data_IF_465644642562
#
_entry.id   IF_465644642562
#
_cell.length_a   1.000
_cell.length_b   1.000
_cell.length_c   1.000
_cell.angle_alpha   90.00
_cell.angle_beta   90.00
_cell.angle_gamma   90.00
#
_symmetry.space_group_name_H-M   'P 1'
#
loop_
_entity.id
_entity.type
_entity.pdbx_description
1 polymer ?
#
# COMPACT_ATOMS: atom_id res chain seq x y z
N UNK A 1 -21.13 -14.76 15.87
CA UNK A 1 -20.10 -13.97 16.67
C UNK A 1 -19.42 -13.21 15.81
N UNK A 2 -19.06 -13.41 14.99
CA UNK A 2 -18.41 -12.27 13.87
C UNK A 2 -19.59 -10.95 13.54
N UNK A 3 -20.51 -11.24 13.40
CA UNK A 3 -21.13 -9.79 13.55
C UNK A 3 -21.47 -8.84 14.81
N UNK A 4 -20.88 -9.52 15.71
CA UNK A 4 -21.09 -8.93 17.03
C UNK A 4 -19.97 -8.32 17.06
N UNK A 5 -18.61 -8.65 17.06
CA UNK A 5 -17.50 -8.39 16.99
C UNK A 5 -17.39 -7.27 15.86
N UNK A 6 -17.83 -7.42 14.65
CA UNK A 6 -17.56 -5.89 13.91
C UNK A 6 -18.41 -4.76 14.09
N UNK A 7 -19.82 -4.92 15.10
CA UNK A 7 -20.23 -3.78 15.55
C UNK A 7 -19.59 -3.47 16.61
N UNK A 8 -19.19 -3.80 17.50
CA UNK A 8 -18.55 -3.15 18.61
C UNK A 8 -17.01 -2.76 18.12
N UNK A 9 -16.32 -2.87 16.79
CA UNK A 9 -15.47 -2.82 16.88
C UNK A 9 -15.26 -1.24 15.52
N UNK A 10 -17.21 -1.06 15.19
CA UNK A 10 -17.29 0.36 14.57
C UNK A 10 -18.02 1.24 15.73
N UNK A 11 -18.36 0.88 16.59
CA UNK A 11 -18.46 1.49 17.31
C UNK A 11 -17.48 1.88 18.28
N UNK A 12 -16.49 1.45 18.78
CA UNK A 12 -15.10 1.41 19.17
C UNK A 12 -14.32 2.79 18.09
N UNK A 13 -14.29 2.24 16.75
CA UNK A 13 -14.02 3.46 16.25
C UNK A 13 -14.67 5.06 15.79
N UNK A 14 -16.04 4.57 16.12
CA UNK A 14 -16.81 6.16 16.25
C UNK A 14 -16.34 6.82 17.72
N UNK A 15 -16.59 5.99 18.35
CA UNK A 15 -16.17 7.06 19.49
C UNK A 15 -14.67 7.75 19.91
N UNK A 16 -13.29 6.89 18.81
CA UNK A 16 -12.39 7.92 19.00
C UNK A 16 -12.64 9.07 17.80
N UNK A 17 -13.34 8.96 16.88
CA UNK A 17 -13.39 9.81 16.00
C UNK A 17 -14.22 11.09 16.76
N UNK A 18 -15.09 10.94 17.67
CA UNK A 18 -15.74 11.93 18.26
C UNK A 18 -15.12 12.37 19.47
N UNK A 19 -14.28 11.71 20.05
CA UNK A 19 -13.12 12.52 20.88
C UNK A 19 -12.01 12.99 20.26
N UNK A 20 -11.73 13.23 19.18
CA UNK A 20 -10.91 13.69 18.31
C UNK A 20 -11.78 14.61 17.90
N UNK A 21 -12.62 14.83 17.22
CA UNK A 21 -13.51 15.93 17.15
C UNK A 21 -13.90 17.04 18.31
N UNK A 22 -14.23 16.32 19.10
CA UNK A 22 -14.07 17.42 20.56
C UNK A 22 -12.62 18.57 21.13
N UNK A 23 -11.66 17.92 20.38
CA UNK A 23 -10.29 18.17 20.23
C UNK A 23 -10.05 19.39 19.38
N UNK A 24 -11.17 19.56 18.20
CA UNK A 24 -11.31 20.63 17.44
C UNK A 24 -11.39 21.80 17.87
N UNK A 25 -12.01 22.91 17.31
CA UNK A 25 -12.34 24.27 17.15
C UNK A 25 -13.46 23.85 15.96
N UNK A 26 -14.43 24.63 16.09
CA UNK A 26 -15.37 24.67 14.59
C UNK A 26 -14.81 24.69 13.60
N UNK A 27 -13.91 25.76 13.80
CA UNK A 27 -13.69 26.09 12.29
C UNK A 27 -12.16 25.13 12.29
N UNK A 28 -11.64 24.31 12.53
CA UNK A 28 -10.79 23.28 12.21
C UNK A 28 -11.48 22.15 11.92
N UNK A 29 -12.90 22.04 12.82
CA UNK A 29 -13.65 20.85 12.04
C UNK A 29 -14.38 21.03 10.76
N UNK A 30 -15.00 22.19 10.57
CA UNK A 30 -15.23 22.27 9.07
C UNK A 30 -14.22 22.82 8.13
N UNK A 31 -13.40 23.16 8.48
CA UNK A 31 -11.69 22.92 7.62
C UNK A 31 -11.89 21.41 7.12
N UNK A 32 -11.58 20.56 8.26
CA UNK A 32 -11.49 19.05 7.98
C UNK A 32 -12.58 18.77 6.89
N UNK A 33 -13.79 18.70 7.71
CA UNK A 33 -15.14 18.54 6.82
C UNK A 33 -15.12 18.52 5.19
N UNK A 34 -14.70 19.84 5.23
CA UNK A 34 -14.89 20.63 3.34
C UNK A 34 -13.84 19.90 3.18
N UNK A 35 -12.50 19.80 3.33
CA UNK A 35 -11.50 18.91 2.83
C UNK A 35 -11.66 17.67 2.66
N UNK A 36 -12.52 16.66 3.01
CA UNK A 36 -12.64 15.35 3.36
C UNK A 36 -13.89 15.55 2.16
N UNK A 37 -14.69 16.82 1.98
CA UNK A 37 -15.54 16.66 1.15
C UNK A 37 -14.99 16.83 -0.50
N UNK A 38 -14.54 17.65 -0.55
CA UNK A 38 -13.28 18.02 -2.49
C UNK A 38 -12.61 16.84 -2.58
N UNK A 39 -13.19 16.22 -3.36
CA UNK A 39 -12.32 14.89 -4.53
C UNK A 39 -11.06 15.09 -4.76
N UNK A 40 -10.59 16.73 -5.15
CA UNK A 40 -9.10 17.25 -5.29
C UNK A 40 -8.40 17.40 -4.07
N UNK A 41 -8.94 17.35 -2.71
CA UNK A 41 -8.31 17.62 -1.54
C UNK A 41 -8.01 19.34 -1.82
N UNK A 42 -7.96 20.29 -2.50
CA UNK A 42 -8.07 21.42 -2.36
C UNK A 42 -7.89 21.97 -0.91
N UNK A 43 -7.07 22.07 -0.20
CA UNK A 43 -6.50 22.64 1.24
C UNK A 43 -6.81 24.48 1.15
N UNK A 44 -6.51 24.84 0.17
CA UNK A 44 -6.86 26.68 0.04
C UNK A 44 -8.25 26.68 -0.18
N UNK A 45 -9.39 26.01 -0.77
CA UNK A 45 -10.50 25.99 -0.94
C UNK A 45 -11.13 25.76 0.31
N UNK A 46 -10.80 24.45 0.89
CA UNK A 46 -11.81 24.21 2.45
C UNK A 46 -10.98 24.96 3.66
N UNK A 47 -10.09 26.19 3.46
CA UNK A 47 -9.67 26.68 4.09
C UNK A 47 -10.54 27.98 4.18
N UNK A 48 -10.55 28.88 2.82
CA UNK A 48 -11.44 29.74 2.82
C UNK A 48 -13.05 29.39 2.83
N UNK A 49 -13.44 28.29 3.07
CA UNK A 49 -14.83 27.82 3.32
C UNK A 49 -15.05 27.66 4.51
N UNK A 50 -13.78 27.38 5.50
CA UNK A 50 -14.27 27.35 6.95
C UNK A 50 -13.59 28.80 7.26
N UNK A 51 -13.04 29.49 6.73
CA UNK A 51 -12.43 30.87 7.86
C UNK A 51 -12.75 31.98 7.10
N UNK A 52 -13.95 32.94 6.99
CA UNK A 52 -14.68 33.82 6.24
C UNK A 52 -13.99 35.11 5.97
N UNK A 53 -12.84 35.30 7.19
CA UNK A 53 -12.20 36.52 6.66
C UNK A 53 -10.59 36.06 6.07
N UNK A 54 -10.54 34.66 5.20
CA UNK A 54 -9.06 34.91 4.27
C UNK A 54 -9.65 35.45 2.52
N UNK A 55 -9.38 36.60 2.38
CA UNK A 55 -9.85 37.35 1.72
C UNK A 55 -8.75 36.57 0.03
N UNK A 56 -7.26 35.76 1.19
CA UNK A 56 -6.18 35.75 -0.10
C UNK A 56 -5.81 34.02 -0.39
N UNK A 57 -5.93 33.79 -1.35
CA UNK A 57 -5.82 32.72 -2.09
C UNK A 57 -4.66 31.75 -1.24
N UNK A 58 -3.12 32.95 -1.53
CA UNK A 58 -1.62 32.48 -0.90
C UNK A 58 -1.90 32.40 0.40
N UNK A 59 -2.69 33.38 1.54
CA UNK A 59 -2.58 33.25 2.70
C UNK A 59 -3.55 31.56 3.17
N UNK A 60 -4.72 31.32 2.51
CA UNK A 60 -5.39 30.13 2.42
C UNK A 60 -4.86 29.03 2.15
N UNK A 61 -3.83 28.79 1.15
CA UNK A 61 -2.70 27.77 1.06
C UNK A 61 -1.87 27.76 2.19
N UNK A 62 -1.19 28.70 2.78
CA UNK A 62 0.02 29.18 3.83
C UNK A 62 -0.58 27.99 4.95
N UNK A 63 -1.66 28.50 5.52
CA UNK A 63 -2.81 28.40 6.69
C UNK A 63 -3.17 27.20 6.43
N UNK A 64 -3.54 26.89 5.69
CA UNK A 64 -3.95 25.13 5.25
C UNK A 64 -3.30 24.03 5.43
N UNK A 65 -1.90 24.44 4.70
CA UNK A 65 -0.73 23.40 4.85
C UNK A 65 -0.15 23.58 6.52
N UNK A 66 -0.40 24.56 7.17
CA UNK A 66 -0.20 24.20 8.55
C UNK A 66 -0.90 23.42 9.44
N UNK A 67 -2.04 23.56 9.03
CA UNK A 67 -3.60 22.46 9.77
C UNK A 67 -3.17 21.38 9.23
N UNK A 68 -2.64 21.03 7.88
CA UNK A 68 -2.73 19.57 7.45
C UNK A 68 -1.05 18.69 7.96
N UNK A 69 -0.35 19.71 8.81
CA UNK A 69 1.18 19.43 9.41
C UNK A 69 0.44 18.23 9.92
N UNK A 70 2.19 17.04 10.34
CA UNK A 70 1.66 15.87 10.86
C UNK A 70 1.86 15.86 12.42
N UNK A 71 1.19 15.40 13.39
CA UNK A 71 1.04 15.70 14.73
C UNK A 71 0.12 16.74 15.28
N UNK A 72 -0.69 17.52 13.99
CA UNK A 72 -1.75 18.54 14.31
C UNK A 72 -2.69 17.84 14.72
N UNK A 73 -3.59 18.03 15.49
CA UNK A 73 -4.93 17.88 15.94
C UNK A 73 -6.11 17.52 14.67
N UNK A 74 -6.07 18.63 13.70
CA UNK A 74 -7.03 18.38 12.51
C UNK A 74 -6.31 17.88 11.50
N UNK A 75 -4.87 17.62 11.51
CA UNK A 75 -4.25 16.31 10.70
C UNK A 75 -4.70 14.94 11.24
N UNK A 76 -4.82 14.62 12.54
CA UNK A 76 -4.80 13.40 12.82
C UNK A 76 -6.32 12.65 13.06
N UNK A 77 -7.21 13.88 13.18
CA UNK A 77 -8.84 13.90 12.78
C UNK A 77 -9.03 13.86 11.12
N UNK A 78 -8.51 14.10 10.28
CA UNK A 78 -8.45 13.71 9.14
C UNK A 78 -7.86 12.42 8.54
N UNK A 79 -6.73 11.88 9.20
CA UNK A 79 -6.34 10.52 9.12
C UNK A 79 -7.47 9.72 9.52
N UNK A 80 -7.53 9.91 10.97
CA UNK A 80 -8.81 9.11 11.35
C UNK A 80 -10.09 8.83 10.71
N UNK A 81 -10.55 10.07 9.88
CA UNK A 81 -11.70 9.93 8.99
C UNK A 81 -11.49 8.73 7.91
N UNK A 82 -10.17 8.92 7.98
CA UNK A 82 -9.81 8.26 6.16
C UNK A 82 -9.24 6.97 6.13
N UNK A 83 -8.90 6.42 7.73
CA UNK A 83 -8.53 5.23 8.12
C UNK A 83 -10.04 4.86 8.16
N UNK A 84 -11.23 4.82 8.70
CA UNK A 84 -12.45 4.80 9.03
C UNK A 84 -13.38 4.69 8.14
N UNK A 85 -12.93 5.32 7.28
CA UNK A 85 -14.23 5.18 5.57
C UNK A 85 -12.99 4.07 4.92
N UNK A 86 -11.89 3.90 5.00
CA UNK A 86 -11.05 2.47 4.01
C UNK A 86 -11.47 1.20 5.39
N UNK A 87 -11.46 1.45 5.98
CA UNK A 87 -11.85 0.16 6.63
C UNK A 87 -13.70 -0.46 6.90
N UNK A 88 -14.12 0.55 6.83
CA UNK A 88 -15.74 0.78 7.05
C UNK A 88 -16.26 0.73 5.54
N UNK A 89 -15.24 1.14 4.31
CA UNK A 89 -15.82 0.63 3.13
C UNK A 89 -15.35 -0.62 2.84
N UNK A 90 -13.97 -1.10 3.01
CA UNK A 90 -13.83 -2.75 3.15
C UNK A 90 -14.66 -3.62 3.72
N UNK A 91 -14.78 -3.46 5.21
CA UNK A 91 -15.65 -4.34 5.91
C UNK A 91 -17.27 -4.29 5.44
N UNK A 92 -18.13 -3.11 5.00
CA UNK A 92 -19.60 -2.99 4.73
C UNK A 92 -19.40 -3.43 3.53
N UNK A 93 -18.39 -3.95 2.11
CA UNK A 93 -18.33 -4.19 1.00
C UNK A 93 -17.56 -5.82 1.27
N UNK A 94 -17.59 -6.23 2.65
CA UNK A 94 -16.78 -8.02 2.54
C UNK A 94 -15.51 -8.17 2.41
N UNK A 95 -14.83 -7.05 1.72
CA UNK A 95 -13.38 -7.52 1.31
C UNK A 95 -12.46 -7.42 2.24
N UNK A 96 -12.25 -8.65 2.37
CA UNK A 96 -11.27 -8.62 3.60
C UNK A 96 -10.09 -9.77 2.68
N UNK A 97 -9.11 -10.06 3.66
CA UNK A 97 -7.48 -10.53 2.86
C UNK A 97 -7.73 -11.56 1.92
N UNK A 98 -8.67 -12.78 3.13
CA UNK A 98 -9.00 -13.91 2.63
C UNK A 98 -10.12 -13.91 1.06
N UNK A 99 -10.73 -12.80 1.05
CA UNK A 99 -11.71 -12.22 -0.36
C UNK A 99 -10.84 -12.11 -1.04
N UNK A 100 -9.98 -11.45 -0.87
CA UNK A 100 -9.43 -10.80 -1.91
C UNK A 100 -8.32 -12.19 -2.53
N UNK A 101 -7.47 -12.88 -1.90
CA UNK A 101 -7.13 -14.17 -2.14
C UNK A 101 -7.48 -15.24 -2.74
N UNK A 102 -9.28 -15.09 -2.18
CA UNK A 102 -10.21 -16.17 -3.25
C UNK A 102 -10.42 -16.03 -4.27
N UNK A 103 -10.63 -14.64 -4.61
CA UNK A 103 -11.31 -13.99 -5.97
C UNK A 103 -9.37 -14.00 -6.78
N UNK A 104 -8.67 -13.62 -6.25
CA UNK A 104 -6.99 -14.37 -7.26
C UNK A 104 -7.22 -15.36 -7.24
N UNK A 105 -7.48 -16.21 -6.72
CA UNK A 105 -7.40 -17.68 -6.79
C UNK A 105 -8.22 -18.15 -7.89
N UNK A 106 -9.76 -17.69 -8.02
CA UNK A 106 -9.97 -17.71 -8.84
C UNK A 106 -10.02 -17.53 -10.48
N UNK A 107 -9.25 -16.29 -10.41
CA UNK A 107 -8.70 -16.10 -11.55
C UNK A 107 -7.33 -16.88 -12.20
N UNK A 108 -6.45 -17.11 -11.12
CA UNK A 108 -5.24 -18.19 -11.37
C UNK A 108 -5.78 -19.10 -11.85
N UNK A 109 -6.94 -20.21 -11.40
CA UNK A 109 -7.67 -21.11 -11.31
C UNK A 109 -8.33 -22.06 -12.65
N UNK A 110 -8.57 -20.96 -13.26
CA UNK A 110 -9.80 -20.88 -14.15
C UNK A 110 -9.02 -21.49 -15.58
N UNK A 111 -10.14 -22.81 -15.90
CA UNK A 111 -9.80 -23.62 -17.35
C UNK A 111 -10.21 -23.77 -18.10
N UNK A 112 -10.13 -23.58 -19.39
CA UNK A 112 -10.68 -23.10 -20.39
C UNK A 112 -11.78 -24.67 -20.52
N UNK A 113 -11.27 -25.65 -20.41
CA UNK A 113 -12.79 -26.40 -20.14
C UNK A 113 -13.96 -26.65 -20.04
N UNK A 114 -13.57 -25.59 -18.61
CA UNK A 114 -14.86 -25.42 -17.49
C UNK A 114 -16.18 -24.55 -18.51
N UNK A 115 -15.72 -24.36 -19.79
CA UNK A 115 -16.48 -23.62 -20.81
C UNK A 115 -17.22 -24.55 -21.87
N UNK A 116 -16.89 -25.28 -21.50
CA UNK A 116 -17.50 -26.42 -22.86
C UNK A 116 -18.08 -27.67 -22.46
N UNK A 117 -19.39 -28.08 -23.06
CA UNK A 117 -19.67 -29.38 -22.67
C UNK A 117 -18.96 -30.74 -23.48
N UNK A 118 -19.74 -31.73 -23.14
CA UNK A 118 -18.81 -32.88 -23.36
C UNK A 118 -18.72 -33.11 -25.07
N UNK A 119 -19.16 -32.39 -25.48
CA UNK A 119 -19.45 -32.58 -27.15
C UNK A 119 -18.35 -31.53 -27.87
N UNK A 120 -18.32 -30.45 -26.74
CA UNK A 120 -16.88 -29.30 -27.27
C UNK A 120 -17.79 -28.31 -27.79
N UNK A 121 -19.08 -28.31 -27.89
CA UNK A 121 -19.47 -27.00 -27.99
C UNK A 121 -19.93 -26.43 -26.44
N UNK A 122 -19.66 -24.70 -26.82
CA UNK A 122 -19.37 -23.77 -25.30
C UNK A 122 -20.84 -23.74 -24.88
N UNK A 123 -20.72 -23.74 -23.76
CA UNK A 123 -21.70 -23.51 -22.56
C UNK A 123 -22.19 -22.40 -22.71
N UNK A 124 -23.71 -22.06 -22.75
CA UNK A 124 -24.36 -20.92 -22.32
C UNK A 124 -23.96 -20.28 -20.98
N UNK A 125 -24.39 -18.63 -20.72
CA UNK A 125 -23.88 -18.31 -19.61
C UNK A 125 -24.05 -18.56 -18.03
N UNK A 126 -25.23 -18.97 -18.36
CA UNK A 126 -25.80 -19.75 -16.91
C UNK A 126 -25.88 -20.96 -17.09
N UNK A 127 -25.21 -21.22 -17.65
CA UNK A 127 -24.39 -22.90 -17.09
C UNK A 127 -23.27 -22.92 -17.11
N UNK A 128 -22.17 -22.29 -16.79
CA UNK A 128 -20.70 -21.66 -16.34
C UNK A 128 -20.96 -21.55 -15.12
N UNK A 129 -19.86 -22.14 -14.38
CA UNK A 129 -19.88 -21.95 -12.80
C UNK A 129 -19.25 -20.71 -12.58
N UNK A 130 -19.79 -20.42 -11.23
CA UNK A 130 -19.57 -18.91 -10.71
C UNK A 130 -17.70 -18.41 -10.85
N UNK A 131 -16.88 -19.60 -10.55
CA UNK A 131 -15.83 -19.83 -10.23
C UNK A 131 -14.76 -19.70 -11.56
N UNK A 132 -15.48 -20.21 -12.48
CA UNK A 132 -14.73 -19.99 -13.82
C UNK A 132 -15.57 -18.78 -14.65
N UNK A 133 -16.78 -18.28 -14.64
CA UNK A 133 -17.19 -17.06 -14.68
C UNK A 133 -16.32 -15.88 -14.44
N UNK A 134 -15.74 -15.88 -12.94
CA UNK A 134 -15.20 -14.88 -12.44
C UNK A 134 -13.96 -14.46 -13.18
N UNK A 135 -13.31 -15.75 -13.84
CA UNK A 135 -11.98 -15.75 -15.34
C UNK A 135 -12.87 -14.99 -16.10
N UNK A 136 -14.09 -14.70 -16.77
CA UNK A 136 -13.87 -14.09 -18.03
C UNK A 136 -13.55 -12.85 -17.60
N UNK A 137 -13.13 -12.62 -19.23
CA UNK A 137 -12.81 -10.55 -18.91
C UNK A 137 -13.61 -10.15 -20.17
N UNK A 138 -13.61 -10.77 -21.38
CA UNK A 138 -14.96 -10.54 -22.56
C UNK A 138 -15.11 -11.49 -23.21
N UNK A 139 -16.31 -11.14 -23.64
CA UNK A 139 -17.95 -12.30 -24.40
C UNK A 139 -17.92 -11.18 -25.54
N UNK A 140 -17.86 -11.60 -26.79
CA UNK A 140 -18.27 -11.27 -27.99
C UNK A 140 -19.38 -12.49 -28.68
N UNK A 141 -20.21 -11.85 -28.85
CA UNK A 141 -21.22 -13.00 -29.49
C UNK A 141 -21.64 -12.14 -30.65
N UNK A 142 -21.86 -13.02 -31.91
CA UNK A 142 -22.26 -12.75 -33.29
C UNK A 142 -22.68 -14.03 -34.47
N UNK A 143 -24.14 -13.11 -34.53
CA UNK A 143 -25.22 -14.05 -35.37
C UNK A 143 -24.17 -14.22 -36.75
N UNK A 144 -23.95 -15.09 -37.39
CA UNK A 144 -23.60 -15.34 -38.82
C UNK A 144 -24.60 -15.88 -39.42
N UNK A 145 -25.04 -15.25 -40.43
CA UNK A 145 -26.35 -16.11 -41.38
C UNK A 145 -25.39 -16.07 -42.73
N UNK A 146 -25.85 -17.86 -43.08
CA UNK A 146 -25.03 -18.85 -43.74
C UNK A 146 -26.53 -19.06 -44.89
N UNK A 147 -26.30 -18.32 -45.76
CA UNK A 147 -26.72 -19.12 -47.01
C UNK A 147 -26.72 -20.30 -47.96
N UNK A 148 -26.99 -21.55 -47.55
CA UNK A 148 -26.57 -22.51 -48.46
C UNK A 148 -26.75 -22.53 -49.53
N UNK A 149 -25.61 -22.58 -50.68
CA UNK A 149 -25.96 -22.40 -52.05
C UNK A 149 -26.77 -23.90 -52.66
N UNK A 150 -27.07 -24.56 -52.12
CA UNK A 150 -28.34 -25.93 -52.51
C UNK A 150 -29.67 -25.10 -52.41
N UNK A 151 -30.46 -25.80 -53.66
CA UNK A 151 -31.80 -24.99 -54.18
C UNK A 151 -32.95 -24.56 -53.23
N UNK A 152 -32.74 -24.84 -52.11
CA UNK A 152 -34.04 -24.32 -51.03
C UNK A 152 -33.59 -22.81 -50.14
N UNK A 153 -32.47 -22.61 -50.20
CA UNK A 153 -32.30 -21.15 -50.03
C UNK A 153 -33.16 -21.22 -48.12
N UNK A 154 -31.96 -22.47 -47.39
CA UNK A 154 -32.41 -22.32 -46.27
C UNK A 154 -30.91 -21.36 -45.69
N UNK A 155 -31.40 -20.57 -44.47
CA UNK A 155 -30.70 -19.80 -43.91
C UNK A 155 -30.10 -20.38 -42.52
N UNK A 156 -29.19 -20.69 -42.33
CA UNK A 156 -28.49 -21.22 -41.39
C UNK A 156 -27.95 -19.60 -40.26
N UNK A 157 -28.43 -19.85 -39.05
CA UNK A 157 -27.84 -19.12 -38.36
C UNK A 157 -26.80 -19.40 -37.55
N UNK A 158 -25.83 -19.02 -37.61
CA UNK A 158 -24.47 -19.53 -36.60
C UNK A 158 -23.91 -18.60 -35.81
N UNK A 159 -23.75 -18.92 -34.65
CA UNK A 159 -23.54 -18.28 -33.53
C UNK A 159 -22.12 -18.60 -33.38
N UNK A 160 -20.93 -17.66 -33.57
CA UNK A 160 -19.94 -17.45 -33.44
C UNK A 160 -19.53 -16.64 -31.73
N UNK A 161 -19.19 -17.02 -30.81
CA UNK A 161 -18.41 -16.49 -29.38
C UNK A 161 -16.89 -16.79 -29.70
N UNK A 162 -16.56 -15.50 -29.37
CA UNK A 162 -15.27 -14.80 -28.44
C UNK A 162 -15.21 -14.48 -27.11
N UNK A 163 -14.17 -15.71 -26.52
CA UNK A 163 -14.00 -15.12 -25.23
C UNK A 163 -12.63 -15.05 -24.73
N UNK A 164 -12.53 -14.16 -24.16
CA UNK A 164 -11.28 -13.75 -23.49
C UNK A 164 -11.14 -13.60 -21.66
N UNK A 165 -10.12 -14.52 -21.11
CA UNK A 165 -9.58 -15.31 -20.21
C UNK A 165 -9.12 -13.88 -19.08
N UNK A 166 -9.47 -13.57 -18.17
CA UNK A 166 -8.57 -12.99 -17.35
C UNK A 166 -6.93 -13.10 -17.34
N UNK A 167 -5.64 -12.44 -17.03
CA UNK A 167 -4.88 -12.27 -16.94
C UNK A 167 -4.30 -13.22 -16.17
N UNK A 168 -4.27 -14.63 -16.11
CA UNK A 168 -3.75 -15.50 -15.15
C UNK A 168 -2.30 -15.25 -14.61
N UNK A 169 -1.51 -15.25 -15.17
CA UNK A 169 -0.13 -14.64 -14.93
C UNK A 169 -0.25 -13.48 -13.84
N UNK A 170 -1.05 -12.64 -14.12
CA UNK A 170 -1.20 -11.51 -13.30
C UNK A 170 -0.92 -11.79 -11.62
N UNK A 171 -2.66 -12.97 -12.04
CA UNK A 171 -2.81 -13.47 -10.45
C UNK A 171 -1.77 -14.46 -9.92
N UNK A 172 -1.48 -15.16 -10.82
CA UNK A 172 -0.52 -16.27 -10.07
C UNK A 172 0.59 -15.18 -9.04
N UNK A 173 1.14 -14.25 -10.03
CA UNK A 173 2.21 -13.35 -9.46
C UNK A 173 2.14 -12.94 -8.25
N UNK A 174 0.53 -12.27 -8.48
CA UNK A 174 0.12 -11.52 -6.89
C UNK A 174 -0.09 -12.41 -5.97
N UNK A 175 -0.52 -13.83 -5.77
CA UNK A 175 -0.69 -14.85 -4.96
C UNK A 175 0.92 -14.94 -4.73
N UNK A 176 1.82 -15.07 -5.45
CA UNK A 176 3.24 -15.92 -5.24
C UNK A 176 4.12 -14.41 -4.48
N UNK A 177 3.89 -13.42 -4.81
CA UNK A 177 4.10 -12.08 -3.71
C UNK A 177 3.57 -12.01 -2.59
N UNK A 178 2.35 -12.50 -2.29
CA UNK A 178 2.00 -13.11 -0.85
C UNK A 178 2.51 -13.79 0.05
N UNK A 179 2.94 -15.15 -0.97
CA UNK A 179 3.09 -16.22 -0.02
C UNK A 179 4.89 -16.00 0.08
N UNK A 180 5.45 -14.89 -0.75
CA UNK A 180 6.68 -15.06 -0.89
C UNK A 180 8.08 -15.77 -1.27
N UNK A 181 7.12 -16.06 -2.29
CA UNK A 181 8.00 -17.32 -3.08
C UNK A 181 8.76 -16.71 -4.45
N UNK A 182 8.54 -15.35 -4.74
CA UNK A 182 9.76 -14.37 -5.46
C UNK A 182 11.00 -13.88 -4.55
N UNK A 183 12.29 -14.86 -4.51
CA UNK A 183 13.42 -14.02 -3.89
C UNK A 183 14.02 -13.10 -4.54
N UNK A 184 13.98 -12.07 -5.34
CA UNK A 184 15.01 -11.36 -5.98
C UNK A 184 16.51 -11.35 -5.35
N UNK A 185 17.51 -11.98 -6.28
CA UNK A 185 18.77 -12.10 -5.64
C UNK A 185 19.35 -10.72 -6.25
N UNK A 186 19.66 -9.56 -5.37
CA UNK A 186 20.31 -8.53 -5.60
C UNK A 186 22.05 -8.77 -6.04
N UNK A 187 22.47 -8.87 -7.02
CA UNK A 187 23.81 -9.01 -7.20
C UNK A 187 24.53 -7.61 -7.13
N UNK A 188 25.12 -7.44 -5.81
CA UNK A 188 26.10 -6.34 -5.79
C UNK A 188 27.17 -6.44 -6.53
N UNK A 189 27.23 -5.69 -7.75
CA UNK A 189 28.66 -5.50 -8.34
C UNK A 189 29.39 -4.28 -7.67
N UNK A 190 30.26 -4.68 -6.54
CA UNK A 190 31.06 -3.63 -5.42
C UNK A 190 32.10 -3.25 -6.23
N UNK A 191 31.58 -1.97 -7.61
CA UNK A 191 32.85 -1.81 -8.40
C UNK A 191 33.38 -0.14 -8.37
N UNK A 192 33.83 -0.53 -6.48
CA UNK A 192 34.05 0.85 -5.74
C UNK A 192 35.58 0.41 -5.56
N UNK A 193 36.68 0.93 -6.58
CA UNK A 193 37.75 0.95 -6.24
C UNK A 193 38.25 1.76 -4.73
N UNK A 194 37.67 0.81 -3.55
CA UNK A 194 37.81 1.22 -2.13
C UNK A 194 39.40 0.40 -2.56
N UNK A 195 40.44 1.50 -2.67
CA UNK A 195 41.99 1.25 -2.73
C UNK A 195 41.83 1.12 -0.97
N UNK A 196 42.18 -0.98 -0.75
CA UNK A 196 42.30 -1.11 0.60
C UNK A 196 43.30 -0.36 1.42
N UNK A 197 44.47 0.03 0.62
CA UNK A 197 45.77 0.45 0.75
C UNK A 197 45.48 1.95 1.60
N UNK A 198 44.45 3.02 1.07
CA UNK A 198 43.98 3.90 1.85
C UNK A 198 43.37 4.11 3.10
N UNK A 199 42.58 2.80 2.92
CA UNK A 199 41.93 2.48 4.27
C UNK A 199 43.02 1.67 5.47
N UNK A 200 43.91 0.86 4.98
CA UNK A 200 44.87 0.05 5.88
C UNK A 200 45.54 1.24 6.40
N UNK A 201 46.41 2.84 5.57
CA UNK A 201 46.91 3.60 5.79
C UNK A 201 46.59 4.71 6.70
N UNK A 202 44.73 4.73 6.86
CA UNK A 202 44.23 5.97 7.69
C UNK A 202 44.03 4.70 9.31
N UNK A 203 43.78 3.67 9.53
CA UNK A 203 44.09 2.88 10.24
C UNK A 203 45.50 3.10 11.08
N UNK A 204 46.52 2.75 10.25
CA UNK A 204 47.91 2.32 10.66
C UNK A 204 48.34 3.87 11.40
N UNK A 205 47.70 5.32 10.41
CA UNK A 205 48.30 6.33 11.49
C UNK A 205 47.28 6.87 12.61
N UNK A 206 45.88 6.71 12.83
CA UNK A 206 45.47 6.53 13.74
C UNK A 206 46.16 5.35 15.12
N UNK A 207 46.65 4.53 14.94
CA UNK A 207 47.21 3.32 16.07
C UNK A 207 48.53 4.14 16.14
N UNK A 208 48.72 4.49 15.05
CA UNK A 208 50.50 4.87 15.81
C UNK A 208 50.21 6.53 16.39
N UNK A 209 49.17 7.57 16.54
CA UNK A 209 49.50 8.93 16.85
C UNK A 209 48.53 8.36 18.20
N UNK A 210 47.84 7.11 18.61
CA UNK A 210 47.61 6.59 20.39
C UNK A 210 49.11 6.48 20.95
N UNK A 211 49.99 5.46 20.11
CA UNK A 211 51.33 5.05 20.73
C UNK A 211 52.11 5.82 21.14
N UNK A 212 52.12 7.06 20.33
CA UNK A 212 53.27 8.43 20.07
C UNK A 212 52.54 9.56 21.61
N UNK A 213 51.42 9.06 22.68
CA UNK A 213 51.04 10.24 22.91
C UNK A 213 52.52 10.53 24.29
N UNK A 214 52.41 11.12 24.68
CA UNK A 214 53.70 11.50 26.20
C UNK A 214 52.97 11.10 27.19
N UNK A 215 54.01 10.31 27.91
CA UNK A 215 53.14 9.47 29.08
C UNK A 215 53.11 10.59 30.18
N UNK A 216 52.11 10.90 30.87
CA UNK A 216 51.31 12.12 31.96
C UNK A 216 52.72 12.09 33.13
N UNK A 217 53.30 13.11 32.86
CA UNK A 217 54.56 13.54 33.91
C UNK A 217 54.41 13.23 35.31
N UNK A 218 53.45 13.17 35.65
CA UNK A 218 52.67 12.90 36.61
C UNK A 218 53.59 10.98 37.45
N UNK A 219 53.41 10.14 36.92
CA UNK A 219 54.25 8.96 37.07
C UNK A 219 55.34 9.18 37.47
N UNK A 220 56.36 9.77 37.81
CA UNK A 220 57.68 9.58 38.12
C UNK A 220 58.28 10.54 39.45
N UNK A 221 57.34 10.36 40.16
CA UNK A 221 57.59 10.55 41.76
C UNK A 221 58.21 9.01 42.82
N UNK A 222 59.00 9.14 42.20
CA UNK A 222 60.14 7.75 43.55
C UNK A 222 59.82 8.79 44.19
N UNK A 223 59.56 8.18 45.53
CA UNK A 223 59.48 8.26 46.78
C UNK A 223 60.71 8.39 47.37
N UNK A 224 61.19 9.43 47.64
CA UNK A 224 62.51 9.43 48.15
C UNK A 224 62.55 9.78 49.78
N UNK A 225 61.90 9.17 50.50
CA UNK A 225 61.90 9.41 51.69
C UNK A 225 62.86 8.14 52.60
N UNK A 226 64.13 8.03 52.31
CA UNK A 226 65.15 7.63 53.12
C UNK A 226 65.32 8.33 54.37
N UNK A 227 64.59 6.86 55.30
CA UNK A 227 64.53 7.45 57.08
C UNK A 227 66.24 7.40 57.35
N UNK A 228 66.94 8.99 57.68
CA UNK A 228 67.78 8.92 58.19
C UNK A 228 68.03 8.96 59.84
N UNK A 229 68.11 7.40 60.18
CA UNK A 229 68.47 7.21 61.37
C UNK A 229 69.73 8.20 62.59
N UNK A 230 69.46 8.94 63.01
CA UNK A 230 70.45 9.45 63.77
C UNK A 230 70.22 8.96 65.28
N UNK A 231 71.48 8.90 65.76
CA UNK A 231 71.98 8.47 67.20
C UNK A 231 71.43 9.41 68.24
#
# INVERSE_FOLDING_TARGET
MAGQIIAKSVEQSMTVLEELAEDLNKRQLEFAQQYLADPKRDHAKAYMAAYENCGSLATADACGKRLLRHGTPTREYIDACLLEARTHGFMKLRINEEFVLNELFKLAAVNIKDFYDHNGNMLPIHQIADEAAAGVSKIRERVIKRTRDDEEGVEEELVQRDLEIADKKGALNLLGQHLAMFTQKHQHDISGEMKVAQFFDAISQEVTDSLVSPLPADNLRLDTTIDSGNG
#
